data_IF_631379066166
#
_entry.id   IF_631379066166
#
_cell.length_a   1.000
_cell.length_b   1.000
_cell.length_c   1.000
_cell.angle_alpha   90.00
_cell.angle_beta   90.00
_cell.angle_gamma   90.00
#
_symmetry.space_group_name_H-M   'P 1'
#
loop_
_entity.id
_entity.type
_entity.pdbx_description
1 polymer ?
#
# COMPACT_ATOMS: atom_id res chain seq x y z
N UNK A 1 74.22 -33.49 21.15
CA UNK A 1 73.69 -31.74 21.06
C UNK A 1 72.59 -31.71 20.38
N UNK A 2 71.32 -31.58 21.07
CA UNK A 2 70.51 -31.59 20.30
C UNK A 2 69.93 -29.86 20.40
N UNK A 3 69.81 -29.24 19.61
CA UNK A 3 68.86 -28.19 19.63
C UNK A 3 67.71 -27.83 19.72
N UNK A 4 67.16 -27.55 20.48
CA UNK A 4 65.22 -27.57 20.13
C UNK A 4 65.18 -26.07 19.57
N UNK A 5 64.49 -26.13 18.35
CA UNK A 5 64.10 -24.79 18.12
C UNK A 5 62.67 -24.34 18.89
N UNK A 6 62.37 -23.86 19.53
CA UNK A 6 61.31 -23.36 19.63
C UNK A 6 60.55 -21.93 18.70
N UNK A 7 59.41 -22.65 18.35
CA UNK A 7 59.02 -21.70 17.01
C UNK A 7 57.60 -20.50 18.16
N UNK A 8 58.10 -19.89 18.41
CA UNK A 8 56.84 -18.74 19.07
C UNK A 8 55.53 -18.44 17.78
N UNK A 9 55.14 -18.99 17.80
CA UNK A 9 53.64 -18.54 16.94
C UNK A 9 53.03 -17.13 17.35
N UNK A 10 53.18 -15.86 17.44
CA UNK A 10 52.54 -14.98 17.30
C UNK A 10 50.96 -14.95 16.86
N UNK A 11 49.56 -15.09 17.66
CA UNK A 11 48.82 -15.44 17.43
C UNK A 11 48.34 -13.70 16.95
N UNK A 12 47.71 -13.41 16.34
CA UNK A 12 47.56 -11.63 16.06
C UNK A 12 46.02 -11.92 16.07
N UNK A 13 45.40 -11.80 16.84
CA UNK A 13 44.27 -11.40 17.08
C UNK A 13 43.34 -9.68 17.06
N UNK A 14 43.04 -9.90 15.36
CA UNK A 14 42.48 -9.07 15.02
C UNK A 14 41.16 -8.91 15.66
N UNK A 15 40.84 -8.16 16.69
CA UNK A 15 39.53 -7.43 17.32
C UNK A 15 38.98 -6.55 16.27
N UNK A 16 38.16 -7.32 15.16
CA UNK A 16 37.36 -6.18 14.52
C UNK A 16 36.52 -6.19 15.38
N UNK A 17 36.18 -4.27 15.48
CA UNK A 17 35.02 -3.72 16.35
C UNK A 17 34.15 -4.31 15.42
N UNK A 18 33.03 -4.68 16.17
CA UNK A 18 31.65 -5.14 15.71
C UNK A 18 31.20 -3.32 16.09
N UNK A 19 30.58 -2.65 14.90
CA UNK A 19 29.94 -1.77 15.30
C UNK A 19 28.98 -2.32 14.75
N UNK A 20 28.17 -1.97 15.99
CA UNK A 20 26.62 -2.58 16.05
C UNK A 20 26.00 -1.37 15.27
N UNK A 21 25.46 -1.80 14.10
CA UNK A 21 24.46 -1.19 12.49
C UNK A 21 23.52 -0.54 12.87
N UNK A 22 23.63 0.97 13.19
CA UNK A 22 22.73 1.69 13.16
C UNK A 22 21.37 1.17 11.50
N UNK A 23 20.53 0.93 12.10
CA UNK A 23 19.33 -0.14 11.38
C UNK A 23 18.12 1.67 10.78
N UNK A 24 17.93 1.45 9.58
CA UNK A 24 16.80 2.07 9.41
C UNK A 24 15.77 1.24 8.95
N UNK A 25 14.48 0.60 9.29
CA UNK A 25 13.46 -0.21 9.37
C UNK A 25 11.95 0.48 8.93
N UNK A 26 10.76 -0.47 8.50
CA UNK A 26 9.84 -0.31 8.94
C UNK A 26 8.96 1.40 8.16
N UNK A 27 9.35 1.48 6.81
CA UNK A 27 9.37 2.47 6.12
C UNK A 27 7.89 2.41 5.99
N UNK A 28 7.23 3.93 5.79
CA UNK A 28 5.78 3.89 5.95
C UNK A 28 5.18 5.08 5.05
N UNK A 29 4.35 4.87 4.11
CA UNK A 29 3.66 6.30 3.48
C UNK A 29 2.34 6.05 3.98
N UNK A 30 1.55 7.16 4.72
CA UNK A 30 0.45 7.35 5.55
C UNK A 30 0.44 6.34 6.41
N UNK A 31 1.79 5.94 7.04
CA UNK A 31 1.47 5.40 8.22
C UNK A 31 1.28 3.27 7.84
N UNK A 32 1.22 3.02 6.52
CA UNK A 32 0.99 1.69 6.02
C UNK A 32 2.30 1.53 4.96
N UNK A 33 2.86 0.35 4.84
CA UNK A 33 4.04 -0.15 4.11
C UNK A 33 3.40 -0.52 2.83
N UNK A 34 4.36 -0.10 1.69
CA UNK A 34 4.08 -0.20 0.63
C UNK A 34 2.55 -0.27 0.14
N UNK A 35 1.70 0.73 0.10
CA UNK A 35 0.80 1.14 0.04
C UNK A 35 0.56 1.36 -1.24
N UNK A 36 -0.82 0.40 -1.95
CA UNK A 36 -1.25 1.04 -3.30
C UNK A 36 -2.52 1.64 -2.86
N UNK A 37 -3.20 3.36 -3.55
CA UNK A 37 -3.73 3.82 -3.43
C UNK A 37 -4.34 4.92 -2.70
N UNK A 38 -3.11 5.43 -2.68
CA UNK A 38 -2.90 7.00 -1.72
C UNK A 38 -3.46 7.91 -2.34
N UNK A 39 -4.32 8.37 -2.21
CA UNK A 39 -5.02 9.75 -2.80
C UNK A 39 -4.83 11.54 -2.35
N UNK A 40 -4.15 11.24 -1.23
CA UNK A 40 -2.83 12.27 -0.75
C UNK A 40 -2.01 12.70 -1.67
N UNK A 41 -2.08 14.19 -2.17
CA UNK A 41 -0.86 14.11 -3.09
C UNK A 41 0.59 14.84 -2.73
N UNK A 42 0.54 14.98 -1.16
CA UNK A 42 1.68 15.19 -0.33
C UNK A 42 1.74 13.81 0.82
N UNK A 43 1.97 13.26 0.57
CA UNK A 43 1.90 12.11 1.47
C UNK A 43 2.84 11.94 2.31
N UNK A 44 2.95 11.62 3.71
CA UNK A 44 3.74 11.36 4.71
C UNK A 44 4.77 10.24 4.66
N UNK A 45 5.78 10.43 4.69
CA UNK A 45 7.11 9.43 5.02
C UNK A 45 7.71 9.33 6.38
N UNK A 46 7.55 8.23 7.13
CA UNK A 46 7.96 7.52 8.48
C UNK A 46 9.17 6.50 8.66
N UNK A 47 9.66 6.53 9.02
CA UNK A 47 10.72 5.12 9.26
C UNK A 47 11.17 4.79 10.96
N UNK A 48 11.84 4.07 11.13
CA UNK A 48 11.95 3.39 12.39
C UNK A 48 13.71 3.63 12.53
N UNK A 49 14.44 4.43 13.88
CA UNK A 49 15.78 3.46 13.57
C UNK A 49 15.87 1.98 15.02
N UNK A 50 16.74 1.46 14.14
CA UNK A 50 17.24 0.08 15.05
C UNK A 50 18.59 0.38 15.37
N UNK A 51 18.65 -0.30 17.18
CA UNK A 51 20.28 0.31 17.08
C UNK A 51 20.26 -1.27 18.23
N UNK A 52 21.29 -1.85 18.27
CA UNK A 52 21.89 -2.44 19.92
C UNK A 52 22.54 -1.10 20.59
N UNK A 53 22.70 -0.06 20.06
CA UNK A 53 23.29 0.94 21.25
C UNK A 53 22.35 2.06 22.05
N UNK A 54 22.61 2.09 22.85
CA UNK A 54 21.67 3.16 23.69
C UNK A 54 21.80 4.32 23.08
N UNK A 55 21.04 5.61 23.69
CA UNK A 55 20.98 6.95 23.09
C UNK A 55 21.30 7.55 21.98
N UNK A 56 20.68 6.44 21.11
CA UNK A 56 20.77 6.84 19.33
C UNK A 56 19.98 8.16 19.01
N UNK A 57 20.36 9.01 18.80
CA UNK A 57 19.41 9.85 18.34
C UNK A 57 19.90 10.47 16.87
N UNK A 58 18.88 10.59 16.38
CA UNK A 58 19.12 11.25 14.63
C UNK A 58 19.07 12.99 15.08
N UNK A 59 20.09 13.42 13.93
CA UNK A 59 20.55 14.44 13.44
C UNK A 59 20.29 15.10 12.36
N UNK A 60 20.17 14.53 11.55
CA UNK A 60 19.66 15.36 10.45
C UNK A 60 18.90 13.47 9.29
N UNK A 61 18.38 13.67 8.26
CA UNK A 61 18.22 13.12 7.52
C UNK A 61 17.92 13.56 5.87
N UNK A 62 18.42 12.71 5.00
CA UNK A 62 17.94 12.26 3.63
C UNK A 62 17.13 11.36 2.78
N UNK A 63 15.75 12.16 1.89
CA UNK A 63 14.95 11.08 1.60
C UNK A 63 15.53 11.47 -0.39
N UNK A 64 15.37 9.93 -1.04
CA UNK A 64 15.44 10.18 -2.43
C UNK A 64 13.82 9.86 -2.35
N UNK A 65 12.86 10.19 -3.22
CA UNK A 65 12.20 9.20 -4.01
C UNK A 65 12.39 9.38 -5.77
N UNK A 66 12.17 8.26 -6.17
CA UNK A 66 12.33 8.07 -7.44
C UNK A 66 11.32 7.40 -8.47
N UNK A 67 10.66 7.78 -9.60
CA UNK A 67 9.92 7.23 -10.17
C UNK A 67 10.13 5.94 -11.47
N UNK A 68 11.07 5.54 -10.56
CA UNK A 68 11.70 3.40 -10.85
C UNK A 68 12.53 3.10 -9.85
N UNK A 69 12.46 1.82 -9.26
CA UNK A 69 13.55 1.15 -8.54
C UNK A 69 14.89 1.72 -8.97
N UNK A 70 15.37 1.62 -10.07
CA UNK A 70 16.64 1.66 -11.49
C UNK A 70 17.13 2.77 -11.12
N UNK A 71 16.55 4.24 -11.35
CA UNK A 71 16.28 5.34 -10.68
C UNK A 71 17.09 5.74 -9.04
N UNK A 72 16.13 5.00 -8.72
CA UNK A 72 16.42 5.02 -6.79
C UNK A 72 17.74 3.91 -6.63
N UNK A 73 18.62 3.07 -7.34
CA UNK A 73 19.38 2.50 -7.40
C UNK A 73 20.96 2.95 -7.72
N UNK A 74 20.61 3.79 -8.73
CA UNK A 74 21.26 4.84 -8.84
C UNK A 74 22.11 6.08 -8.30
N UNK A 75 21.08 6.16 -6.83
CA UNK A 75 21.21 7.53 -6.19
C UNK A 75 20.13 8.29 -6.74
N UNK A 76 19.55 8.20 -7.59
CA UNK A 76 18.74 9.52 -8.27
C UNK A 76 17.46 9.47 -7.94
N UNK A 77 17.04 10.88 -7.10
CA UNK A 77 15.68 11.11 -6.58
C UNK A 77 14.73 11.89 -7.86
N UNK A 78 14.60 11.47 -8.95
CA UNK A 78 14.29 12.06 -9.84
C UNK A 78 12.54 12.85 -9.69
N UNK A 79 12.44 12.30 -8.46
CA UNK A 79 10.79 13.08 -8.10
C UNK A 79 10.99 13.78 -7.38
N UNK A 80 11.82 13.39 -5.61
CA UNK A 80 12.30 14.19 -5.17
C UNK A 80 13.33 13.93 -4.36
N UNK A 81 14.52 14.82 -4.21
CA UNK A 81 15.78 14.83 -3.29
C UNK A 81 15.79 16.26 -2.53
N UNK A 82 15.59 15.52 -0.93
CA UNK A 82 15.52 16.46 -0.30
C UNK A 82 16.25 17.11 0.51
N UNK A 83 18.15 16.85 -0.45
CA UNK A 83 19.28 16.85 0.33
C UNK A 83 19.12 16.75 1.93
N UNK A 84 20.30 16.65 2.78
CA UNK A 84 20.45 16.73 4.26
C UNK A 84 19.54 17.86 4.82
N UNK A 85 18.63 17.27 5.70
CA UNK A 85 17.63 18.33 6.28
C UNK A 85 18.42 17.96 8.05
N UNK A 86 18.70 19.05 8.28
CA UNK A 86 19.19 19.05 10.08
C UNK A 86 17.42 18.83 10.90
N UNK A 87 17.39 17.70 11.83
CA UNK A 87 15.94 17.50 12.26
C UNK A 87 16.09 15.97 12.73
N UNK A 88 15.63 15.54 14.13
CA UNK A 88 15.30 14.68 14.95
C UNK A 88 14.35 13.63 14.51
N UNK A 89 13.12 14.67 13.70
CA UNK A 89 11.58 14.18 12.85
C UNK A 89 12.12 12.88 12.13
N UNK A 90 11.37 11.77 12.41
CA UNK A 90 11.46 10.66 11.67
C UNK A 90 10.17 10.35 11.26
N UNK A 91 8.69 10.67 11.64
CA UNK A 91 7.47 10.48 11.80
C UNK A 91 6.84 11.58 11.15
N UNK A 92 6.12 11.51 9.74
CA UNK A 92 4.94 12.67 9.55
C UNK A 92 5.60 13.59 8.37
N UNK A 93 6.89 13.39 8.13
CA UNK A 93 7.62 13.75 6.71
C UNK A 93 7.22 14.02 5.90
N UNK A 94 6.65 14.88 5.10
CA UNK A 94 5.23 15.70 4.13
C UNK A 94 6.51 15.34 3.10
N UNK A 95 5.96 15.07 2.09
CA UNK A 95 6.43 14.86 0.88
C UNK A 95 6.48 16.34 0.03
N UNK A 96 7.39 17.08 -0.47
CA UNK A 96 7.51 18.63 -1.34
C UNK A 96 8.34 18.01 -2.22
N UNK A 97 8.37 16.75 -3.17
CA UNK A 97 8.53 17.00 -4.38
C UNK A 97 8.16 17.41 -5.41
N UNK A 98 8.33 16.58 -6.83
CA UNK A 98 7.35 16.82 -7.97
C UNK A 98 5.91 16.88 -7.82
N UNK A 99 5.16 17.45 -8.18
CA UNK A 99 3.73 16.90 -8.29
C UNK A 99 3.47 15.56 -8.64
N UNK A 100 2.93 14.67 -8.07
CA UNK A 100 2.57 13.37 -8.38
C UNK A 100 1.57 12.97 -9.66
N UNK A 101 1.59 12.23 -10.45
CA UNK A 101 0.64 11.61 -11.03
C UNK A 101 -0.25 10.93 -10.62
N UNK A 102 -1.38 10.40 -11.07
CA UNK A 102 -2.75 9.41 -10.38
C UNK A 102 -2.16 8.16 -10.97
N UNK A 103 -2.53 7.15 -10.12
CA UNK A 103 -2.67 5.51 -10.51
C UNK A 103 -0.69 5.41 -11.12
N UNK A 104 0.36 5.85 -9.62
CA UNK A 104 1.78 5.59 -10.53
C UNK A 104 1.91 5.21 -9.04
N UNK A 105 3.13 4.50 -9.69
CA UNK A 105 4.40 4.08 -8.09
C UNK A 105 5.23 5.26 -8.48
N UNK A 106 5.81 5.07 -6.93
CA UNK A 106 6.77 5.87 -6.59
C UNK A 106 7.23 5.22 -5.51
N UNK A 107 8.95 5.15 -5.73
CA UNK A 107 10.01 4.36 -4.79
C UNK A 107 10.91 5.42 -4.18
N UNK A 108 11.21 4.96 -2.47
CA UNK A 108 11.49 6.04 -1.83
C UNK A 108 12.68 5.28 -1.06
N UNK A 109 14.12 5.87 -0.58
CA UNK A 109 14.48 5.33 0.57
C UNK A 109 15.08 6.36 1.40
N UNK A 110 15.56 6.56 2.40
CA UNK A 110 16.13 7.22 3.27
C UNK A 110 17.32 7.49 4.38
N UNK A 111 18.50 7.78 4.33
CA UNK A 111 19.56 7.53 5.04
C UNK A 111 19.52 8.74 6.16
N UNK A 112 19.99 8.69 7.32
CA UNK A 112 20.00 9.62 8.29
C UNK A 112 21.04 9.60 9.02
N UNK A 113 21.67 10.65 9.63
CA UNK A 113 22.24 11.20 10.38
C UNK A 113 22.36 10.85 12.04
N UNK A 114 23.09 10.54 12.57
CA UNK A 114 22.53 10.51 13.88
C UNK A 114 24.13 11.06 14.99
N UNK A 115 23.98 11.11 16.41
CA UNK A 115 24.91 11.31 17.37
C UNK A 115 26.12 10.52 17.48
N UNK A 116 25.66 8.98 16.86
CA UNK A 116 26.55 8.10 16.40
C UNK A 116 27.24 7.93 15.36
N UNK A 117 26.84 8.57 14.50
CA UNK A 117 27.78 8.53 12.92
C UNK A 117 26.26 8.56 11.91
N UNK A 118 26.34 8.07 10.53
CA UNK A 118 25.95 8.35 9.48
C UNK A 118 25.71 6.95 9.24
N UNK A 119 24.01 6.89 8.70
CA UNK A 119 23.96 5.63 7.96
C UNK A 119 23.92 5.04 6.67
N UNK A 120 24.07 4.07 6.26
CA UNK A 120 23.85 3.75 4.78
C UNK A 120 22.10 4.05 4.89
N UNK A 121 21.93 3.83 3.25
CA UNK A 121 20.45 3.97 2.67
C UNK A 121 19.89 2.88 3.65
N UNK A 122 18.34 3.06 3.67
CA UNK A 122 17.57 2.32 4.03
C UNK A 122 17.19 0.86 2.62
N UNK A 123 16.25 0.23 3.23
CA UNK A 123 16.44 -0.97 1.99
C UNK A 123 15.32 -0.31 1.52
N UNK A 124 15.06 0.14 0.16
CA UNK A 124 13.99 0.63 -0.23
C UNK A 124 12.24 0.72 0.04
N UNK A 125 11.36 1.28 -0.12
CA UNK A 125 10.07 1.20 0.28
C UNK A 125 9.38 1.71 -0.69
N UNK A 126 8.08 1.30 -1.48
CA UNK A 126 7.54 2.19 -2.59
C UNK A 126 5.80 2.36 -2.00
N UNK A 127 5.11 3.47 -2.90
CA UNK A 127 3.73 3.53 -2.72
C UNK A 127 3.26 3.45 -3.75
N UNK A 128 2.10 3.50 -4.57
CA UNK A 128 0.94 3.44 -5.62
C UNK A 128 0.22 4.94 -5.25
N UNK A 129 -0.02 5.89 -6.45
CA UNK A 129 -0.89 6.65 -5.99
C UNK A 129 -2.01 6.30 -6.06
N UNK A 130 -3.19 6.48 -5.34
CA UNK A 130 -4.65 6.35 -6.38
C UNK A 130 -5.16 7.42 -7.31
N UNK A 131 -6.42 7.53 -7.05
CA UNK A 131 -7.13 8.35 -8.12
C UNK A 131 -7.00 10.13 -7.28
N UNK A 132 -6.88 11.31 -8.09
CA UNK A 132 -6.70 12.64 -7.23
C UNK A 132 -7.71 13.04 -7.43
N UNK A 133 -8.86 12.83 -8.27
CA UNK A 133 -9.88 13.22 -9.15
C UNK A 133 -11.43 12.71 -9.44
N UNK A 134 -12.29 12.79 -9.21
CA UNK A 134 -13.44 12.28 -9.90
C UNK A 134 -12.91 12.02 -11.13
N UNK A 135 -12.71 12.93 -12.30
CA UNK A 135 -12.54 12.76 -13.38
C UNK A 135 -11.53 11.54 -13.96
N UNK A 136 -10.54 11.14 -12.83
CA UNK A 136 -9.61 10.27 -13.15
C UNK A 136 -10.38 8.75 -13.08
N UNK A 137 -11.58 8.53 -11.96
CA UNK A 137 -13.01 7.69 -12.36
C UNK A 137 -13.35 7.00 -13.62
N UNK A 138 -13.20 6.75 -13.95
CA UNK A 138 -13.84 5.74 -15.85
C UNK A 138 -14.55 4.50 -15.80
N UNK A 139 -14.74 4.01 -14.59
CA UNK A 139 -15.70 3.29 -14.22
C UNK A 139 -16.94 3.93 -14.44
N UNK A 140 -18.00 3.25 -14.63
CA UNK A 140 -19.37 3.23 -14.97
C UNK A 140 -20.03 2.47 -13.63
N UNK A 141 -20.90 2.52 -12.52
CA UNK A 141 -21.97 1.78 -11.74
C UNK A 141 -22.10 0.53 -12.23
N UNK A 142 -22.05 -0.68 -11.89
CA UNK A 142 -22.80 -1.59 -12.56
C UNK A 142 -23.28 -2.63 -10.94
N UNK A 143 -25.20 -2.77 -11.61
CA UNK A 143 -25.63 -3.96 -10.23
C UNK A 143 -26.77 -4.28 -11.40
N UNK A 144 -27.67 -5.34 -10.15
CA UNK A 144 -28.66 -5.56 -10.71
C UNK A 144 -29.75 -4.77 -9.14
N UNK A 145 -30.61 -4.10 -10.31
CA UNK A 145 -31.61 -3.42 -9.80
C UNK A 145 -32.75 -3.60 -9.38
N UNK A 146 -33.09 -5.25 -9.26
CA UNK A 146 -34.42 -5.84 -8.63
C UNK A 146 -33.54 -7.17 -8.11
N UNK A 147 -34.49 -7.68 -7.54
CA UNK A 147 -34.40 -8.90 -6.63
C UNK A 147 -33.98 -10.18 -7.96
N UNK A 148 -33.20 -11.33 -7.63
CA UNK A 148 -33.13 -12.03 -8.44
C UNK A 148 -34.24 -13.01 -8.58
N UNK A 149 -34.42 -13.62 -9.54
CA UNK A 149 -35.48 -14.93 -9.53
C UNK A 149 -35.47 -15.90 -7.84
N UNK A 150 -36.26 -15.68 -6.95
CA UNK A 150 -36.99 -16.28 -5.86
C UNK A 150 -36.15 -15.21 -4.62
N UNK A 151 -35.90 -13.75 -5.08
CA UNK A 151 -35.78 -13.21 -3.94
C UNK A 151 -36.89 -12.82 -3.67
N UNK A 152 -37.40 -12.41 -2.64
CA UNK A 152 -38.30 -11.37 -2.26
C UNK A 152 -37.73 -9.97 -1.89
N UNK A 153 -38.83 -8.81 -2.90
CA UNK A 153 -38.69 -7.77 -3.06
C UNK A 153 -39.31 -6.79 -1.88
N UNK A 154 -39.30 -7.56 -0.88
CA UNK A 154 -39.75 -6.78 0.37
C UNK A 154 -38.79 -6.33 1.25
N UNK A 155 -39.23 -4.83 1.61
CA UNK A 155 -38.40 -4.20 2.34
C UNK A 155 -37.42 -4.78 2.92
N UNK A 156 -38.16 -5.87 3.92
CA UNK A 156 -37.18 -6.80 4.96
C UNK A 156 -36.99 -7.59 4.15
N UNK A 157 -36.71 -8.37 3.15
CA UNK A 157 -36.20 -9.70 3.02
C UNK A 157 -34.50 -9.28 2.43
N UNK A 158 -33.80 -10.57 2.69
CA UNK A 158 -32.40 -10.44 2.45
C UNK A 158 -32.25 -11.07 0.77
N UNK A 159 -31.62 -10.06 -0.20
CA UNK A 159 -30.90 -10.44 -1.39
C UNK A 159 -29.98 -11.59 -1.58
N UNK A 160 -29.73 -12.31 -1.99
CA UNK A 160 -28.66 -13.44 -2.60
C UNK A 160 -27.89 -12.01 -3.09
N UNK A 161 -26.53 -12.45 -2.66
CA UNK A 161 -24.87 -12.20 -3.43
C UNK A 161 -25.10 -12.03 -4.18
N UNK A 162 -24.81 -10.92 -5.11
CA UNK A 162 -24.73 -10.90 -6.46
C UNK A 162 -23.46 -11.44 -7.11
N UNK A 163 -23.47 -12.01 -8.09
CA UNK A 163 -22.24 -12.37 -8.81
C UNK A 163 -22.01 -11.68 -10.09
N UNK A 164 -20.63 -11.02 -10.39
CA UNK A 164 -20.69 -10.14 -11.32
C UNK A 164 -19.30 -10.80 -11.92
N UNK A 165 -19.48 -11.10 -13.47
CA UNK A 165 -17.94 -11.61 -14.24
C UNK A 165 -18.36 -10.79 -15.53
N UNK A 166 -17.04 -10.54 -16.21
CA UNK A 166 -16.30 -10.07 -17.05
C UNK A 166 -15.57 -11.15 -17.69
N UNK A 167 -14.91 -11.50 -18.80
CA UNK A 167 -13.73 -11.84 -19.63
C UNK A 167 -13.34 -10.75 -20.34
N UNK A 168 -11.98 -10.49 -20.10
CA UNK A 168 -11.56 -9.87 -21.17
C UNK A 168 -9.96 -9.84 -21.74
N UNK A 169 -9.64 -10.02 -22.87
CA UNK A 169 -7.55 -10.70 -23.48
C UNK A 169 -7.24 -9.09 -23.80
N UNK A 170 -6.28 -9.75 -23.30
CA UNK A 170 -4.85 -8.99 -22.76
C UNK A 170 -4.02 -9.10 -24.68
N UNK A 171 -3.78 -8.34 -25.43
CA UNK A 171 -2.98 -8.56 -26.46
C UNK A 171 -1.87 -7.47 -26.65
N UNK A 172 -1.24 -7.10 -25.48
CA UNK A 172 -0.10 -6.60 -25.65
C UNK A 172 0.66 -6.86 -24.35
N UNK A 173 1.92 -6.55 -24.38
CA UNK A 173 2.89 -6.77 -23.33
C UNK A 173 2.24 -6.27 -21.96
N UNK A 174 1.96 -5.83 -20.53
CA UNK A 174 1.98 -5.45 -19.64
C UNK A 174 3.08 -5.09 -18.83
N UNK A 175 3.04 -3.60 -18.42
CA UNK A 175 3.78 -3.21 -17.67
C UNK A 175 3.16 -2.86 -16.43
N UNK A 176 2.28 -2.93 -16.36
CA UNK A 176 1.90 -2.67 -15.22
C UNK A 176 0.36 -2.86 -15.22
N UNK A 177 -0.76 -3.54 -14.64
CA UNK A 177 -2.01 -3.08 -14.05
C UNK A 177 -2.17 -2.91 -12.92
N UNK A 178 -3.32 -2.22 -12.67
CA UNK A 178 -3.89 -1.50 -11.71
C UNK A 178 -5.48 -1.79 -11.78
N UNK A 179 -5.97 -2.35 -10.16
CA UNK A 179 -7.98 -2.55 -10.38
C UNK A 179 -7.95 -1.42 -9.31
N UNK A 180 -8.98 -0.81 -9.53
CA UNK A 180 -10.37 0.67 -8.78
C UNK A 180 -11.07 -0.46 -8.75
N UNK A 181 -11.39 -0.13 -7.52
CA UNK A 181 -12.91 -0.93 -7.14
C UNK A 181 -13.33 -0.44 -5.71
N UNK A 182 -14.32 0.23 -6.06
CA UNK A 182 -15.60 0.42 -5.50
C UNK A 182 -16.85 -0.25 -5.13
N UNK A 183 -17.41 -0.50 -4.15
CA UNK A 183 -18.92 -1.22 -3.69
C UNK A 183 -19.29 -0.59 -2.82
N UNK A 184 -20.43 -0.64 -3.32
CA UNK A 184 -21.68 -0.21 -2.08
C UNK A 184 -22.66 -1.25 -1.92
N UNK A 185 -21.52 -2.17 -0.73
CA UNK A 185 -22.12 -3.09 -0.35
C UNK A 185 -20.77 -3.84 0.17
N UNK A 186 -20.75 -4.96 0.28
CA UNK A 186 -19.32 -5.99 0.54
C UNK A 186 -19.03 -6.81 -0.33
N UNK A 187 -17.52 -6.40 -0.97
CA UNK A 187 -17.56 -7.23 -2.41
C UNK A 187 -16.32 -8.14 -1.74
N UNK A 188 -16.18 -8.89 -3.14
CA UNK A 188 -14.62 -9.90 -2.62
C UNK A 188 -14.49 -9.57 -3.99
N UNK A 189 -12.97 -9.37 -4.82
CA UNK A 189 -12.57 -9.61 -6.09
C UNK A 189 -11.79 -11.00 -6.02
N UNK A 190 -11.86 -11.25 -7.47
CA UNK A 190 -11.23 -12.14 -7.99
C UNK A 190 -10.81 -11.90 -9.42
N UNK A 191 -9.40 -11.96 -9.99
CA UNK A 191 -8.44 -12.32 -10.85
C UNK A 191 -8.54 -13.70 -11.22
N UNK A 192 -8.64 -14.39 -12.67
CA UNK A 192 -8.82 -15.34 -13.01
C UNK A 192 -8.92 -16.56 -11.93
N UNK A 193 -9.94 -16.47 -11.35
CA UNK A 193 -10.39 -17.78 -10.34
C UNK A 193 -9.32 -17.36 -8.56
N UNK A 194 -8.59 -16.44 -8.58
CA UNK A 194 -7.65 -15.91 -7.34
C UNK A 194 -8.23 -14.83 -6.45
N UNK A 195 -8.66 -14.73 -5.13
CA UNK A 195 -8.78 -13.55 -4.61
C UNK A 195 -8.05 -12.68 -4.75
N UNK A 196 -8.09 -11.90 -4.85
CA UNK A 196 -7.74 -10.26 -4.61
C UNK A 196 -7.51 -9.59 -3.44
N UNK A 197 -6.52 -9.38 -2.58
CA UNK A 197 -6.55 -8.37 -1.25
C UNK A 197 -6.71 -9.73 -0.29
N UNK A 198 -6.80 -9.15 1.00
CA UNK A 198 -6.56 -9.41 1.88
C UNK A 198 -7.54 -9.59 3.00
N UNK A 199 -8.37 -8.26 2.37
CA UNK A 199 -9.38 -7.60 3.33
C UNK A 199 -10.64 -8.13 3.30
N UNK A 200 -11.09 -7.87 4.65
CA UNK A 200 -12.46 -8.99 5.29
C UNK A 200 -13.21 -7.58 5.49
N UNK A 201 -14.47 -7.91 4.66
CA UNK A 201 -15.56 -7.04 4.56
C UNK A 201 -15.07 -5.42 3.97
N UNK A 202 -14.89 -5.80 2.72
CA UNK A 202 -14.29 -4.71 1.98
C UNK A 202 -15.61 -4.14 0.81
N UNK A 203 -15.47 -2.48 1.23
CA UNK A 203 -14.99 -1.57 1.30
C UNK A 203 -15.47 -1.16 2.91
N UNK A 204 -14.93 -0.62 4.09
CA UNK A 204 -15.34 -0.32 5.02
C UNK A 204 -16.63 0.55 4.59
N UNK A 205 -17.66 0.34 5.84
CA UNK A 205 -18.88 1.27 5.52
C UNK A 205 -18.72 2.94 5.73
N UNK A 206 -18.93 3.48 4.99
CA UNK A 206 -19.47 4.99 5.13
C UNK A 206 -20.87 5.64 4.95
N UNK A 207 -21.29 6.44 5.00
CA UNK A 207 -22.44 7.60 4.74
C UNK A 207 -22.01 7.43 3.48
N UNK A 208 -22.79 6.57 2.14
CA UNK A 208 -22.57 6.58 1.02
C UNK A 208 -23.14 8.02 -0.06
N UNK A 209 -24.20 8.95 0.45
CA UNK A 209 -24.77 9.83 0.12
C UNK A 209 -23.21 10.95 0.06
N UNK A 210 -22.26 11.06 0.91
CA UNK A 210 -21.14 11.63 1.22
C UNK A 210 -19.84 10.94 0.50
N UNK A 211 -19.86 10.16 0.88
CA UNK A 211 -18.12 9.32 0.67
C UNK A 211 -18.56 7.66 0.22
N UNK A 212 -17.65 7.20 -0.85
CA UNK A 212 -18.09 6.08 -1.28
C UNK A 212 -16.20 5.74 -1.10
N UNK A 213 -15.57 4.02 -0.27
CA UNK A 213 -14.44 3.83 -0.49
C UNK A 213 -13.71 3.55 -1.40
N UNK A 214 -12.95 3.24 -2.20
CA UNK A 214 -12.49 2.09 -3.10
C UNK A 214 -11.26 1.50 -2.90
N UNK A 215 -10.80 0.71 -2.77
CA UNK A 215 -9.33 -0.21 -2.60
C UNK A 215 -8.71 -0.39 -4.21
N UNK A 216 -7.57 -0.21 -4.09
CA UNK A 216 -6.62 -0.49 -5.50
C UNK A 216 -5.71 -1.35 -4.92
N UNK A 217 -5.84 -2.25 -6.42
CA UNK A 217 -4.75 -3.26 -6.01
C UNK A 217 -4.00 -3.38 -7.43
N UNK A 218 -2.50 -4.30 -7.23
CA UNK A 218 -1.77 -4.06 -8.61
C UNK A 218 -1.84 -5.51 -8.68
N UNK A 219 -2.55 -5.64 -10.00
CA UNK A 219 -2.56 -7.13 -10.12
C UNK A 219 -2.11 -7.27 -12.09
N UNK A 220 -0.83 -7.06 -11.87
CA UNK A 220 -0.06 -7.40 -12.70
C UNK A 220 0.42 -8.70 -13.31
N UNK A 221 0.82 -9.17 -11.80
CA UNK A 221 1.42 -10.71 -12.20
C UNK A 221 0.39 -11.35 -12.19
N UNK A 222 -1.11 -11.41 -12.64
CA UNK A 222 -2.25 -12.44 -12.39
C UNK A 222 -2.64 -12.08 -13.71
N UNK A 223 -2.45 -11.20 -15.17
CA UNK A 223 -2.52 -10.93 -16.05
C UNK A 223 -2.32 -12.12 -16.51
N UNK A 224 -3.28 -12.69 -17.26
CA UNK A 224 -2.56 -13.88 -18.36
C UNK A 224 -3.32 -13.60 -20.10
N UNK A 225 -3.02 -13.97 -21.21
CA UNK A 225 -3.73 -13.28 -22.41
C UNK A 225 -4.64 -13.19 -22.17
N UNK A 226 -5.58 -14.27 -21.64
CA UNK A 226 -7.18 -14.23 -21.60
C UNK A 226 -7.40 -14.60 -20.26
N UNK A 227 -8.31 -13.48 -19.55
CA UNK A 227 -8.61 -13.15 -18.12
C UNK A 227 -10.20 -13.42 -18.04
N UNK A 228 -10.28 -13.64 -16.16
CA UNK A 228 -12.14 -13.24 -16.27
C UNK A 228 -11.72 -12.40 -15.19
N UNK A 229 -12.35 -11.23 -14.54
CA UNK A 229 -13.09 -10.86 -13.07
C UNK A 229 -13.65 -10.85 -12.78
N UNK A 230 -13.72 -11.33 -11.41
CA UNK A 230 -14.89 -11.87 -10.80
C UNK A 230 -15.18 -10.89 -9.80
N UNK A 231 -16.67 -10.26 -9.05
CA UNK A 231 -16.80 -9.53 -8.00
C UNK A 231 -17.95 -10.86 -7.43
N UNK A 232 -17.69 -11.22 -6.41
CA UNK A 232 -19.48 -11.24 -5.14
C UNK A 232 -19.47 -10.05 -4.69
N UNK A 233 -20.83 -9.46 -4.45
CA UNK A 233 -21.30 -8.17 -4.13
C UNK A 233 -22.39 -8.59 -3.15
N UNK A 234 -22.01 -8.36 -2.10
CA UNK A 234 -23.05 -8.69 -0.59
C UNK A 234 -23.50 -7.62 -0.29
N UNK A 235 -24.64 -7.37 0.41
CA UNK A 235 -25.78 -6.39 0.84
C UNK A 235 -24.95 -5.24 1.28
N UNK A 236 -23.80 -5.53 2.32
CA UNK A 236 -23.44 -4.58 3.70
C UNK A 236 -24.45 -3.72 3.94
N UNK A 237 -23.53 -2.38 4.52
CA UNK A 237 -24.90 -1.54 4.69
C UNK A 237 -25.52 -0.43 4.15
N UNK A 238 -25.19 -1.09 2.55
CA UNK A 238 -25.62 -0.34 1.30
C UNK A 238 -27.34 -0.72 1.81
N UNK A 239 -27.33 -2.13 1.65
CA UNK A 239 -28.70 -2.40 1.51
C UNK A 239 -28.88 -3.48 2.60
N UNK A 240 -29.32 -2.73 3.98
CA UNK A 240 -29.47 -3.58 5.33
C UNK A 240 -30.69 -3.70 5.38
N UNK A 241 -30.97 -4.88 5.89
CA UNK A 241 -32.07 -5.64 6.32
C UNK A 241 -31.96 -5.10 7.84
N UNK A 242 -33.46 -4.08 8.28
CA UNK A 242 -33.11 -4.02 9.82
C UNK A 242 -34.65 -5.01 9.91
N UNK A 243 -34.76 -5.68 10.59
CA UNK A 243 -36.04 -6.55 11.67
C UNK A 243 -35.76 -5.47 12.86
N UNK A 244 -37.16 -4.94 12.99
CA UNK A 244 -37.82 -4.29 14.43
C UNK A 244 -37.16 -3.94 15.18
N UNK A 245 -36.02 -2.91 14.83
CA UNK A 245 -35.07 -1.94 15.65
C UNK A 245 -36.90 -0.73 16.23
N UNK A 246 -37.12 -0.49 16.63
CA UNK A 246 -37.93 0.85 17.20
C UNK A 246 -36.32 1.95 17.67
N UNK A 247 -37.18 3.03 17.46
CA UNK A 247 -37.95 3.75 16.49
C UNK A 247 -37.33 3.42 15.33
N UNK A 248 -35.94 3.57 15.02
CA UNK A 248 -35.46 4.67 13.58
C UNK A 248 -35.15 3.72 12.59
N UNK A 249 -35.97 3.93 11.76
CA UNK A 249 -35.74 2.99 10.33
C UNK A 249 -34.73 3.66 9.67
N UNK A 250 -33.56 3.26 9.69
CA UNK A 250 -32.47 3.47 8.92
C UNK A 250 -32.45 3.27 7.20
N UNK A 251 -33.04 3.93 6.26
CA UNK A 251 -33.21 4.37 5.21
C UNK A 251 -32.20 3.20 4.64
N UNK A 252 -32.52 2.01 3.63
CA UNK A 252 -31.31 1.42 2.85
C UNK A 252 -31.19 2.63 1.91
N UNK A 253 -29.82 2.63 1.53
CA UNK A 253 -28.78 3.14 0.25
C UNK A 253 -29.28 2.85 -1.03
N UNK A 254 -29.96 1.55 -1.17
CA UNK A 254 -30.41 1.02 -2.59
C UNK A 254 -29.94 -0.32 -2.58
N UNK A 255 -30.14 -0.92 -4.00
CA UNK A 255 -29.31 -2.10 -4.09
C UNK A 255 -28.40 -2.10 -4.83
N UNK A 256 -27.74 -3.84 -4.21
CA UNK A 256 -26.34 -3.51 -4.58
C UNK A 256 -25.85 -4.05 -5.62
#
# INVERSE_FOLDING_TARGET
>A
MNKRIVSFFFLLLFAGSLYAAIGITDLRTEQLKNPAGIDVRQPRLSWRIESDEQNVIQTAYHILVASSPELLEQGKGDIWDSGKIESDASQWITYQGKTLKCNAPYYWKVKIDTNKGATNWSVPAFWITGLFNEADWQGQWIGLDRAAPGDSETRWSRLAARYLRKEFAVKKSVKRATVHIAGMGLYELFINGQRIGNQVLAPAPTDYRKTILYNTYDVTSLLQTENAIGVTLGNGRFYTMRQNYKPYKIPTFGYP
#
